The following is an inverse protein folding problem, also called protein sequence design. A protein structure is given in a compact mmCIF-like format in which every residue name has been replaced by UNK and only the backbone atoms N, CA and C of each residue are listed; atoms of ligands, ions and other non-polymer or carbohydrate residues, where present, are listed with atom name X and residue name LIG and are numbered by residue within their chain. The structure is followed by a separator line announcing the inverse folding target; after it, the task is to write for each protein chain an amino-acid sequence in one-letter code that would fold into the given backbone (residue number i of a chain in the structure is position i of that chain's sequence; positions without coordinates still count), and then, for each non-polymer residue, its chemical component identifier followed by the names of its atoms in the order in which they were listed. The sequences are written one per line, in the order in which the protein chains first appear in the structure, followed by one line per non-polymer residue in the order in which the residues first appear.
data_IF_934862275233
#
_entry.id   IF_934862275233
#
_cell.length_a   1.000
_cell.length_b   1.000
_cell.length_c   1.000
_cell.angle_alpha   90.00
_cell.angle_beta   90.00
_cell.angle_gamma   90.00
#
_symmetry.space_group_name_H-M   'P 1'
#
loop_
_entity.id
_entity.type
_entity.pdbx_description
1 polymer ?
#
# COMPACT_ATOMS: atom_id res chain seq x y z
N UNK A 1 -20.29 6.91 -18.30
CA UNK A 1 -18.96 6.12 -18.33
C UNK A 1 -18.75 5.10 -17.28
N UNK A 2 -20.13 4.68 -16.67
CA UNK A 2 -20.07 3.67 -15.68
C UNK A 2 -20.97 2.93 -16.94
N UNK A 3 -20.50 2.03 -17.48
CA UNK A 3 -21.31 1.12 -18.37
C UNK A 3 -21.99 -0.14 -17.40
N UNK A 4 -21.61 -0.11 -16.17
CA UNK A 4 -22.18 -1.22 -14.95
C UNK A 4 -20.95 -2.10 -15.34
N UNK A 5 -20.08 -2.11 -15.94
CA UNK A 5 -18.70 -3.29 -16.02
C UNK A 5 -17.90 -2.96 -14.78
N UNK A 6 -17.38 -3.42 -13.92
CA UNK A 6 -16.01 -3.46 -12.97
C UNK A 6 -14.96 -4.56 -13.16
N UNK A 7 -13.63 -4.09 -13.06
CA UNK A 7 -12.28 -4.86 -12.91
C UNK A 7 -12.31 -5.52 -11.37
N UNK A 8 -12.56 -6.77 -11.31
CA UNK A 8 -11.98 -7.48 -9.95
C UNK A 8 -11.26 -8.23 -9.97
N UNK A 9 -10.63 -8.80 -8.72
CA UNK A 9 -9.76 -9.53 -8.45
C UNK A 9 -10.68 -11.18 -8.29
N UNK A 10 -9.92 -12.43 -9.31
CA UNK A 10 -9.68 -13.54 -9.01
C UNK A 10 -8.89 -14.25 -8.79
N UNK A 11 -8.90 -14.82 -7.51
CA UNK A 11 -7.91 -15.92 -7.43
C UNK A 11 -8.16 -17.04 -8.03
N UNK A 12 -7.32 -17.76 -8.31
CA UNK A 12 -7.77 -19.20 -8.80
C UNK A 12 -6.03 -20.03 -8.79
N UNK A 13 -6.67 -21.47 -8.72
CA UNK A 13 -5.37 -22.52 -8.78
C UNK A 13 -4.88 -22.35 -10.33
N UNK A 14 -3.71 -22.50 -10.28
CA UNK A 14 -2.65 -22.89 -11.45
C UNK A 14 -2.36 -24.28 -11.64
N UNK A 15 -2.32 -24.73 -12.59
CA UNK A 15 -1.79 -26.44 -12.79
C UNK A 15 -1.35 -27.03 -14.25
N UNK A 16 -0.77 -28.25 -14.01
CA UNK A 16 -0.53 -28.38 -15.21
C UNK A 16 -1.96 -28.77 -16.66
N UNK A 17 -2.76 -28.45 -16.26
CA UNK A 17 -4.01 -28.31 -17.00
C UNK A 17 -4.18 -26.86 -17.35
N UNK A 18 -3.72 -26.10 -16.78
CA UNK A 18 -3.76 -24.36 -16.90
C UNK A 18 -4.56 -23.87 -16.03
N UNK A 19 -5.12 -22.39 -16.07
CA UNK A 19 -5.74 -21.97 -14.60
C UNK A 19 -7.02 -22.18 -14.86
N UNK A 20 -7.38 -22.98 -13.52
CA UNK A 20 -9.14 -22.93 -13.09
C UNK A 20 -9.39 -21.83 -12.69
N UNK A 21 -11.04 -22.01 -13.50
CA UNK A 21 -11.67 -20.77 -12.85
C UNK A 21 -11.53 -19.88 -11.16
N UNK A 22 -11.33 -18.86 -11.08
CA UNK A 22 -11.35 -17.98 -9.77
C UNK A 22 -12.10 -18.12 -9.07
N UNK A 23 -12.11 -17.36 -7.51
CA UNK A 23 -12.69 -17.19 -7.02
C UNK A 23 -13.10 -15.79 -7.18
N UNK A 24 -13.81 -14.92 -7.22
CA UNK A 24 -13.95 -13.23 -7.14
C UNK A 24 -13.87 -12.91 -5.76
N UNK A 25 -12.59 -12.24 -5.33
CA UNK A 25 -12.28 -11.81 -4.23
C UNK A 25 -13.14 -10.44 -3.28
N UNK A 26 -13.45 -9.93 -4.49
CA UNK A 26 -14.40 -8.17 -4.40
C UNK A 26 -15.80 -8.51 -3.98
N UNK A 27 -16.14 -9.44 -4.50
CA UNK A 27 -17.40 -9.52 -4.41
C UNK A 27 -18.82 -9.42 -5.57
N UNK A 28 -19.36 -10.29 -6.13
CA UNK A 28 -20.15 -10.18 -7.07
C UNK A 28 -21.19 -8.86 -7.40
N UNK A 29 -21.34 -8.55 -6.51
CA UNK A 29 -22.12 -7.26 -6.58
C UNK A 29 -21.66 -6.11 -5.80
N UNK A 30 -20.33 -5.93 -5.59
CA UNK A 30 -19.52 -5.01 -5.48
C UNK A 30 -18.83 -4.16 -7.20
N UNK A 31 -19.56 -2.84 -7.05
CA UNK A 31 -19.46 -1.51 -8.32
C UNK A 31 -18.64 -0.90 -7.96
N UNK A 32 -17.45 -1.17 -7.75
CA UNK A 32 -16.54 -0.57 -8.06
C UNK A 32 -14.78 -1.66 -8.27
N UNK A 33 -14.25 -0.87 -8.82
CA UNK A 33 -12.62 -1.54 -9.99
C UNK A 33 -11.30 -1.87 -8.42
N UNK A 34 -10.96 -2.76 -8.79
CA UNK A 34 -10.03 -3.53 -8.03
C UNK A 34 -9.08 -4.31 -9.38
N UNK A 35 -7.59 -3.77 -9.50
CA UNK A 35 -6.98 -2.44 -8.63
C UNK A 35 -7.65 -1.13 -9.33
N UNK A 36 -7.64 0.07 -8.69
CA UNK A 36 -7.96 1.38 -8.72
C UNK A 36 -7.95 1.92 -10.33
N UNK A 37 -9.17 2.21 -10.53
CA UNK A 37 -9.19 2.79 -12.27
C UNK A 37 -8.93 4.26 -11.59
N UNK A 38 -8.52 4.75 -12.96
CA UNK A 38 -8.08 4.83 -14.24
C UNK A 38 -6.60 3.79 -14.36
N UNK A 39 -6.26 3.82 -13.36
CA UNK A 39 -4.66 2.98 -14.10
C UNK A 39 -4.05 1.29 -14.05
N UNK A 40 -4.90 0.93 -13.17
CA UNK A 40 -5.26 -0.73 -12.91
C UNK A 40 -3.60 -1.09 -12.09
N UNK A 41 -2.60 -0.69 -11.55
CA UNK A 41 -1.97 -0.33 -11.22
C UNK A 41 -1.34 -2.09 -11.01
N UNK A 42 -0.57 -2.95 -10.98
CA UNK A 42 -0.31 -4.22 -10.03
C UNK A 42 0.63 -4.23 -9.29
N UNK A 43 0.86 -2.94 -8.50
CA UNK A 43 1.54 -2.74 -7.68
C UNK A 43 0.72 -1.93 -6.09
N UNK A 44 -0.77 -2.18 -6.29
CA UNK A 44 -2.07 -2.21 -5.99
C UNK A 44 -2.19 -3.73 -5.25
N UNK A 45 -1.37 -4.77 -5.65
CA UNK A 45 -2.03 -6.01 -5.23
C UNK A 45 -0.56 -6.73 -4.91
N UNK A 46 -0.77 -7.03 -3.57
CA UNK A 46 0.68 -7.96 -3.06
C UNK A 46 0.39 -9.21 -2.46
N UNK A 47 0.90 -10.66 -3.01
CA UNK A 47 0.75 -11.65 -2.29
C UNK A 47 1.45 -11.22 -0.99
N UNK A 48 1.12 -12.22 0.51
CA UNK A 48 2.51 -12.15 1.26
C UNK A 48 3.55 -13.50 1.21
N UNK A 49 4.66 -13.62 1.67
CA UNK A 49 5.33 -14.89 1.32
C UNK A 49 4.62 -15.75 1.43
N UNK A 50 4.37 -16.30 2.44
CA UNK A 50 3.44 -17.66 2.81
C UNK A 50 2.73 -18.23 1.26
N UNK A 51 1.97 -17.43 0.44
CA UNK A 51 1.03 -17.31 -0.70
C UNK A 51 -0.36 -17.79 0.14
N UNK A 52 -0.60 -16.99 1.53
CA UNK A 52 -2.05 -17.38 2.18
C UNK A 52 -2.85 -16.03 2.00
N UNK A 53 -2.10 -14.90 1.52
CA UNK A 53 -2.94 -13.63 1.73
C UNK A 53 -2.35 -13.02 0.61
N UNK A 54 -3.67 -12.07 0.13
CA UNK A 54 -3.78 -11.64 -0.80
C UNK A 54 -4.13 -9.88 0.34
N UNK A 55 -3.19 -9.02 -0.02
CA UNK A 55 -3.09 -7.58 0.31
C UNK A 55 -3.57 -6.87 -0.82
N UNK A 56 -4.69 -5.83 -1.21
CA UNK A 56 -4.53 -5.35 -2.15
C UNK A 56 -5.13 -3.57 -1.96
N UNK A 57 -5.26 -2.78 -2.97
CA UNK A 57 -5.98 -1.10 -2.40
C UNK A 57 -7.04 -1.25 -3.32
N UNK A 58 -8.44 -0.49 -2.36
CA UNK A 58 -9.64 -0.78 -3.14
C UNK A 58 -10.38 0.30 -2.47
N UNK A 59 -11.50 0.76 -3.34
CA UNK A 59 -11.89 2.62 -3.14
C UNK A 59 -13.54 1.77 -2.77
N UNK A 60 -13.96 1.42 -1.98
CA UNK A 60 -15.35 1.10 -2.05
C UNK A 60 -16.50 1.69 -2.51
N UNK A 61 -16.35 3.03 -3.39
CA UNK A 61 -17.87 4.22 -3.43
C UNK A 61 -17.90 3.73 -5.09
N UNK A 62 -19.15 4.22 -5.12
CA UNK A 62 -19.60 4.46 -6.19
C UNK A 62 -20.44 5.93 -6.91
N UNK A 63 -20.40 6.44 -7.92
CA UNK A 63 -20.98 7.22 -9.03
C UNK A 63 -20.23 8.20 -8.86
N UNK A 64 -20.96 9.78 -8.15
CA UNK A 64 -20.02 10.66 -7.74
C UNK A 64 -19.16 10.48 -6.43
N UNK A 65 -19.48 9.96 -5.45
CA UNK A 65 -18.71 9.62 -4.12
C UNK A 65 -17.16 9.29 -4.65
N UNK A 66 -17.45 8.01 -5.83
CA UNK A 66 -15.97 7.72 -6.65
C UNK A 66 -15.02 8.37 -6.90
N UNK A 67 -16.41 9.64 -7.86
CA UNK A 67 -15.11 10.33 -8.27
C UNK A 67 -14.53 12.12 -7.93
N UNK A 68 -15.50 12.09 -6.63
CA UNK A 68 -14.79 13.24 -6.06
C UNK A 68 -13.60 12.89 -5.03
N UNK A 69 -13.86 11.27 -4.55
CA UNK A 69 -13.16 11.27 -3.35
C UNK A 69 -11.65 9.88 -3.52
N UNK A 70 -10.32 10.06 -3.10
CA UNK A 70 -9.32 9.63 -3.03
C UNK A 70 -9.58 8.36 -1.91
N UNK A 71 -9.98 8.47 -1.00
CA UNK A 71 -10.46 7.62 -0.04
C UNK A 71 -10.26 6.08 -0.42
N UNK A 72 -9.60 5.68 -0.79
CA UNK A 72 -8.86 4.08 -0.69
C UNK A 72 -8.32 3.43 0.25
N UNK A 73 -8.43 1.92 0.80
CA UNK A 73 -8.18 1.77 1.88
C UNK A 73 -7.28 0.34 1.28
N UNK A 74 -6.12 -0.09 2.29
CA UNK A 74 -5.69 -1.70 1.83
C UNK A 74 -6.81 -2.79 3.00
N UNK A 75 -7.03 -3.80 2.24
CA UNK A 75 -7.80 -4.80 2.22
C UNK A 75 -7.25 -5.69 2.15
N UNK A 76 -6.96 -6.67 3.23
CA UNK A 76 -6.29 -8.07 3.49
C UNK A 76 -7.07 -9.58 3.31
N UNK A 77 -7.35 -10.00 1.79
CA UNK A 77 -8.08 -11.35 1.84
C UNK A 77 -6.92 -12.90 2.20
N UNK A 78 -8.02 -13.57 3.00
CA UNK A 78 -7.54 -14.61 3.95
C UNK A 78 -8.09 -15.65 2.69
N UNK A 79 -6.89 -16.54 2.21
CA UNK A 79 -7.35 -17.60 1.76
C UNK A 79 -7.89 -18.95 2.55
N UNK A 80 -7.97 -19.11 3.69
CA UNK A 80 -7.88 -19.97 4.31
C UNK A 80 -9.61 -20.09 4.66
N UNK A 81 -10.39 -18.56 5.43
CA UNK A 81 -11.45 -18.82 5.77
C UNK A 81 -12.33 -17.77 4.22
N UNK A 82 -11.76 -17.75 3.53
CA UNK A 82 -12.18 -16.34 2.50
C UNK A 82 -12.61 -15.00 2.31
N UNK A 83 -11.91 -14.45 3.57
CA UNK A 83 -12.69 -13.24 4.53
C UNK A 83 -11.85 -12.52 4.13
N UNK A 84 -12.04 -11.35 3.44
CA UNK A 84 -11.73 -9.80 3.43
C UNK A 84 -11.81 -8.92 4.86
N UNK A 85 -10.83 -8.41 5.01
CA UNK A 85 -10.72 -7.22 6.27
C UNK A 85 -10.00 -5.78 5.70
N UNK A 86 -10.38 -4.86 6.29
CA UNK A 86 -9.81 -3.95 5.81
C UNK A 86 -8.97 -3.44 7.30
N UNK A 87 -7.53 -2.96 6.41
CA UNK A 87 -6.70 -2.59 7.64
C UNK A 87 -6.47 -1.16 8.21
N UNK A 88 -7.29 -0.24 7.17
CA UNK A 88 -7.18 1.15 7.35
C UNK A 88 -8.13 1.82 8.46
N UNK A 89 -9.54 0.79 8.31
CA UNK A 89 -10.42 1.06 9.26
C UNK A 89 -10.50 0.42 10.33
N UNK A 90 -11.04 0.86 11.56
CA UNK A 90 -10.76 -0.21 12.68
C UNK A 90 -12.35 -1.52 12.55
N UNK A 91 -12.23 -2.45 12.99
CA UNK A 91 -13.07 -3.94 12.95
C UNK A 91 -14.52 -3.15 13.55
N UNK A 92 -14.10 -2.52 14.68
CA UNK A 92 -15.11 -2.46 15.75
C UNK A 92 -15.93 -0.97 15.24
N UNK A 93 -15.52 -0.31 14.64
CA UNK A 93 -15.86 0.93 14.61
C UNK A 93 -15.03 1.56 15.34
N UNK A 94 -13.72 0.99 16.18
CA UNK A 94 -12.83 1.97 17.30
C UNK A 94 -11.51 2.39 16.52
N UNK A 95 -10.81 3.70 16.38
CA UNK A 95 -9.96 3.47 15.57
C UNK A 95 -8.78 2.94 16.72
N UNK A 96 -8.21 2.02 15.11
CA UNK A 96 -6.78 1.51 15.73
C UNK A 96 -5.42 1.90 15.45
N UNK A 97 -5.57 3.40 14.97
CA UNK A 97 -4.63 4.10 14.89
C UNK A 97 -4.18 4.56 16.08
N UNK A 98 -3.24 5.43 16.26
CA UNK A 98 -2.33 5.42 17.99
C UNK A 98 -2.79 6.69 18.29
N UNK A 99 -3.93 6.42 19.24
CA UNK A 99 -4.20 7.66 19.96
C UNK A 99 -2.84 8.39 21.17
N UNK A 100 -2.44 8.29 21.12
CA UNK A 100 -1.15 8.90 21.55
C UNK A 100 -0.78 10.16 20.86
N UNK A 101 -0.31 9.87 19.58
CA UNK A 101 -0.38 10.70 18.57
C UNK A 101 -1.70 11.80 18.29
N UNK A 102 -2.75 11.95 18.68
CA UNK A 102 -3.56 12.99 18.49
C UNK A 102 -3.82 12.69 16.80
N UNK A 103 -3.91 11.48 16.24
CA UNK A 103 -4.12 11.32 15.19
C UNK A 103 -6.08 10.68 15.18
N UNK A 104 -6.11 11.44 14.22
CA UNK A 104 -7.59 11.01 13.68
C UNK A 104 -8.08 9.22 13.65
N UNK A 105 -9.17 8.80 13.83
CA UNK A 105 -9.24 6.86 13.84
C UNK A 105 -9.72 6.50 12.62
N UNK A 106 -9.81 7.34 11.46
CA UNK A 106 -9.79 6.61 10.11
C UNK A 106 -8.98 7.22 9.73
N UNK A 107 -8.25 6.71 8.37
CA UNK A 107 -7.17 7.01 7.36
C UNK A 107 -8.06 7.27 6.25
N UNK A 108 -8.72 8.50 5.94
CA UNK A 108 -9.79 8.99 4.92
C UNK A 108 -8.87 9.54 3.77
N UNK A 109 -7.62 9.33 3.50
CA UNK A 109 -6.49 9.39 2.36
C UNK A 109 -6.37 8.17 1.38
N UNK A 110 -5.49 8.66 0.41
CA UNK A 110 -5.29 7.68 -0.46
C UNK A 110 -4.43 6.46 -0.48
N UNK A 111 -5.24 5.44 0.22
CA UNK A 111 -4.17 4.58 1.04
C UNK A 111 -4.07 3.60 -0.06
N UNK A 112 -2.29 3.33 -0.58
CA UNK A 112 -2.19 2.29 -1.75
C UNK A 112 -1.15 1.53 -1.78
N UNK A 113 -0.92 0.70 -2.48
CA UNK A 113 0.92 0.07 -2.52
C UNK A 113 1.35 -0.80 -1.85
N UNK A 114 0.60 -1.72 -1.20
CA UNK A 114 0.58 -2.02 0.24
C UNK A 114 2.19 -3.30 -0.11
N UNK A 115 3.05 -3.34 0.90
CA UNK A 115 4.24 -4.34 0.73
C UNK A 115 4.40 -4.89 1.93
N UNK A 116 4.17 -6.56 1.99
CA UNK A 116 4.39 -7.09 2.98
C UNK A 116 6.02 -7.26 3.38
N UNK A 117 6.13 -7.37 4.40
CA UNK A 117 7.59 -7.57 5.13
C UNK A 117 7.94 -9.36 5.38
N UNK A 118 9.41 -9.59 4.70
CA UNK A 118 9.46 -10.85 4.50
C UNK A 118 9.30 -12.00 5.53
N UNK A 119 8.62 -11.55 6.44
CA UNK A 119 8.36 -12.86 7.57
C UNK A 119 6.57 -12.68 7.91
N UNK A 120 6.15 -11.60 6.86
CA UNK A 120 4.54 -11.73 6.86
C UNK A 120 3.62 -11.30 8.26
N UNK A 121 4.76 -10.69 8.68
CA UNK A 121 4.43 -9.81 10.08
C UNK A 121 3.88 -8.22 10.08
N UNK A 122 4.28 -7.74 8.95
CA UNK A 122 3.96 -6.42 8.56
C UNK A 122 3.30 -6.09 6.98
N UNK A 123 3.02 -4.97 7.04
CA UNK A 123 2.37 -4.07 5.91
C UNK A 123 2.95 -2.96 5.56
N UNK A 124 4.03 -2.43 4.88
CA UNK A 124 4.14 -1.15 4.13
C UNK A 124 3.08 -1.10 3.43
N UNK A 125 2.68 0.89 3.53
CA UNK A 125 1.85 1.16 2.40
C UNK A 125 2.05 2.56 2.40
N UNK A 126 1.54 3.75 1.13
CA UNK A 126 2.04 4.33 0.90
C UNK A 126 0.19 4.94 1.90
N UNK A 127 0.04 6.54 2.07
CA UNK A 127 -1.31 7.19 2.78
C UNK A 127 -1.00 8.80 2.29
N UNK A 128 -1.95 9.21 1.96
CA UNK A 128 -2.34 10.51 2.15
C UNK A 128 -3.50 11.19 3.27
N UNK A 129 -3.33 11.97 3.78
CA UNK A 129 -4.15 12.49 4.76
C UNK A 129 -5.13 13.12 4.33
N UNK A 130 -5.67 13.29 3.72
CA UNK A 130 -6.97 13.84 2.63
C UNK A 130 -8.00 13.16 1.96
N UNK A 131 -9.14 13.00 2.08
CA UNK A 131 -9.89 12.57 0.65
C UNK A 131 -9.72 13.50 -0.56
N UNK A 132 -9.77 13.18 -1.37
CA UNK A 132 -10.11 14.67 -2.58
C UNK A 132 -8.73 15.67 -2.47
N UNK A 133 -7.78 15.02 -2.16
CA UNK A 133 -6.52 15.89 -2.23
C UNK A 133 -5.18 14.99 -2.42
N UNK A 134 -5.23 15.16 -3.98
CA UNK A 134 -4.24 14.13 -4.83
C UNK A 134 -3.13 14.72 -4.25
N UNK A 135 -2.84 15.93 -3.86
CA UNK A 135 -1.15 16.60 -4.09
C UNK A 135 -1.28 16.54 -2.26
N UNK A 136 -1.73 15.74 -1.54
CA UNK A 136 -1.40 15.75 -0.31
C UNK A 136 0.00 14.77 -0.04
N UNK A 137 1.06 15.19 0.97
CA UNK A 137 2.05 14.26 0.76
C UNK A 137 2.02 13.01 1.62
N UNK A 138 2.36 12.07 0.58
CA UNK A 138 2.35 10.54 0.62
C UNK A 138 2.93 9.74 1.60
N UNK A 139 2.62 9.66 2.47
CA UNK A 139 3.63 9.26 3.80
C UNK A 139 4.11 7.42 3.70
N UNK A 140 4.55 6.83 4.83
CA UNK A 140 4.81 5.57 4.56
C UNK A 140 4.29 5.54 6.07
N UNK A 141 3.01 4.16 5.93
CA UNK A 141 2.74 3.32 7.05
C UNK A 141 3.07 2.23 7.14
N UNK A 142 3.00 1.80 8.91
CA UNK A 142 3.45 0.42 9.30
C UNK A 142 2.24 -0.04 9.47
N UNK A 143 1.73 -1.64 9.04
CA UNK A 143 1.15 -1.83 9.84
C UNK A 143 1.49 -3.40 10.23
N UNK A 144 1.13 -3.42 11.94
CA UNK A 144 1.57 -5.01 12.08
C UNK A 144 0.33 -5.66 12.39
N UNK A 145 0.67 -7.10 11.66
CA UNK A 145 -0.76 -7.85 11.35
C UNK A 145 -0.71 -8.55 12.61
N UNK A 146 -0.62 -9.00 13.18
CA UNK A 146 -0.28 -9.68 15.09
C UNK A 146 -1.04 -8.56 15.78
N UNK A 147 -0.87 -7.42 16.29
CA UNK A 147 -1.39 -6.01 17.19
C UNK A 147 -2.22 -5.12 16.44
N UNK A 148 -2.34 -5.53 15.15
CA UNK A 148 -3.27 -4.34 14.63
C UNK A 148 -2.58 -2.85 14.88
N UNK A 149 -2.03 -2.65 15.18
CA UNK A 149 -1.19 -1.42 15.03
C UNK A 149 -0.79 -0.55 13.96
N UNK A 150 -0.76 0.59 13.88
CA UNK A 150 -0.77 1.08 12.72
C UNK A 150 0.51 2.56 13.15
N UNK A 151 1.51 2.56 12.54
CA UNK A 151 2.54 3.90 12.84
C UNK A 151 3.05 4.70 11.62
N UNK A 152 2.79 5.87 11.31
CA UNK A 152 3.46 6.82 10.20
C UNK A 152 4.78 7.08 10.51
N UNK A 153 5.80 6.76 9.69
CA UNK A 153 6.97 6.58 9.71
C UNK A 153 7.55 7.51 9.11
N UNK A 154 6.67 8.47 8.45
CA UNK A 154 7.48 9.73 7.81
C UNK A 154 6.93 10.99 8.27
N UNK A 155 6.01 10.50 9.47
CA UNK A 155 5.22 11.99 9.70
C UNK A 155 6.33 13.51 9.50
N UNK A 156 7.35 13.13 10.26
CA UNK A 156 8.32 14.63 10.18
C UNK A 156 8.96 14.72 8.93
N UNK A 157 9.07 14.27 8.02
CA UNK A 157 10.01 13.57 7.01
C UNK A 157 9.27 14.59 6.17
N UNK A 158 9.69 15.85 5.63
CA UNK A 158 9.14 17.03 4.68
C UNK A 158 8.55 16.15 3.14
N UNK A 159 9.15 14.93 2.68
CA UNK A 159 9.11 14.52 1.22
C UNK A 159 7.73 13.83 1.11
N UNK A 160 7.43 13.39 0.07
CA UNK A 160 6.63 12.14 -0.37
C UNK A 160 7.55 10.42 -0.49
N UNK A 161 6.64 9.51 0.16
CA UNK A 161 8.20 8.58 -0.41
C UNK A 161 6.98 7.74 -1.17
N UNK A 162 7.87 6.77 -2.15
CA UNK A 162 7.74 6.23 -3.61
C UNK A 162 8.34 4.89 -3.62
N UNK A 163 7.67 3.86 -4.31
CA UNK A 163 8.73 2.82 -4.38
C UNK A 163 9.31 1.74 -3.47
N UNK A 164 8.34 1.89 -2.46
CA UNK A 164 8.84 0.83 -1.25
C UNK A 164 9.23 -0.59 -1.55
N UNK A 165 9.73 -0.99 -0.45
CA UNK A 165 11.02 -2.18 -0.79
C UNK A 165 11.26 -2.66 0.90
N UNK A 166 11.14 -3.44 1.06
CA UNK A 166 11.83 -4.03 1.91
C UNK A 166 13.37 -4.52 2.04
N UNK A 167 14.08 -4.30 3.19
CA UNK A 167 15.30 -5.09 3.12
C UNK A 167 15.70 -5.73 4.69
N UNK A 168 15.66 -6.88 4.76
CA UNK A 168 14.93 -7.94 6.00
C UNK A 168 13.69 -7.90 6.39
N UNK A 169 13.62 -7.52 7.93
CA UNK A 169 12.21 -7.47 8.67
C UNK A 169 12.25 -6.06 9.15
N UNK A 170 13.27 -5.36 9.56
CA UNK A 170 13.80 -4.61 10.38
C UNK A 170 14.03 -3.29 9.44
N UNK A 171 13.65 -2.87 8.33
CA UNK A 171 13.79 -1.78 7.25
C UNK A 171 13.32 -1.63 6.00
N UNK A 172 12.80 -0.47 5.85
CA UNK A 172 12.43 -0.14 4.39
C UNK A 172 13.06 1.05 3.98
N UNK A 173 13.09 0.61 2.05
CA UNK A 173 13.84 1.57 1.41
C UNK A 173 12.72 2.25 0.67
N UNK A 174 12.85 3.99 0.35
CA UNK A 174 11.88 4.00 -0.36
C UNK A 174 12.67 5.35 -1.52
N UNK A 175 11.80 5.75 -2.46
CA UNK A 175 12.48 7.26 -3.35
C UNK A 175 11.49 8.37 -2.94
N UNK A 176 12.22 9.65 -2.42
CA UNK A 176 12.11 10.52 -2.41
C UNK A 176 12.45 11.95 -3.06
N UNK A 177 11.63 12.45 -3.57
CA UNK A 177 11.70 14.06 -4.61
C UNK A 177 12.62 15.05 -3.44
N UNK A 178 13.61 14.73 -3.40
CA UNK A 178 14.56 15.77 -2.75
C UNK A 178 15.03 17.15 -3.44
N UNK A 179 14.60 18.40 -2.94
CA UNK A 179 15.52 19.34 -3.69
C UNK A 179 15.64 19.19 -5.24
N UNK A 180 14.41 18.78 -5.55
CA UNK A 180 13.98 18.77 -7.28
C UNK A 180 15.11 17.64 -7.66
N UNK A 181 15.51 16.73 -6.69
CA UNK A 181 16.14 14.81 -7.71
C UNK A 181 15.29 14.59 -6.80
N UNK A 182 15.31 12.92 -7.60
CA UNK A 182 14.98 11.65 -6.86
C UNK A 182 16.22 11.09 -6.01
N UNK A 183 15.94 11.10 -4.79
CA UNK A 183 17.02 10.10 -3.69
C UNK A 183 16.18 8.82 -3.68
N UNK A 184 17.26 7.42 -3.06
CA UNK A 184 16.94 7.08 -2.63
C UNK A 184 17.16 7.42 -1.36
N UNK A 185 15.79 6.60 -0.18
CA UNK A 185 16.18 6.84 1.20
C UNK A 185 15.93 5.87 2.18
N UNK A 186 16.25 5.50 3.28
CA UNK A 186 16.03 4.70 3.65
C UNK A 186 15.58 4.73 5.21
N UNK A 187 14.78 3.75 6.10
CA UNK A 187 13.80 3.83 7.31
C UNK A 187 14.47 2.66 8.25
N UNK A 188 14.50 2.79 9.52
CA UNK A 188 14.61 1.92 10.35
C UNK A 188 12.81 2.18 11.21
N UNK A 189 11.79 1.27 11.38
CA UNK A 189 10.62 1.37 11.88
C UNK A 189 10.75 1.74 13.72
N UNK A 190 12.08 1.64 14.04
CA UNK A 190 12.14 1.33 15.32
C UNK A 190 13.03 2.31 15.43
N UNK A 191 13.79 3.48 14.73
CA UNK A 191 14.53 4.38 14.79
C UNK A 191 13.74 5.70 14.77
N UNK A 192 13.18 5.39 14.08
CA UNK A 192 12.00 7.19 13.29
C UNK A 192 12.99 7.56 12.53
N UNK A 193 14.03 7.72 12.43
CA UNK A 193 14.59 8.86 11.48
C UNK A 193 15.01 8.17 9.77
N UNK A 194 14.60 9.38 8.69
CA UNK A 194 14.86 9.07 7.54
C UNK A 194 16.10 9.13 7.27
N UNK A 195 16.85 8.18 6.99
CA UNK A 195 18.30 8.53 6.59
C UNK A 195 18.46 8.70 4.48
N UNK A 196 18.50 10.14 3.93
CA UNK A 196 19.07 10.09 2.84
C UNK A 196 20.40 9.29 2.24
N UNK A 197 20.19 8.22 1.36
CA UNK A 197 21.23 7.57 1.17
C UNK A 197 22.32 7.91 0.05
N UNK A 198 21.48 8.36 -1.07
CA UNK A 198 22.20 8.66 -2.22
C UNK A 198 21.98 10.34 -2.40
N UNK A 199 23.12 10.76 -3.41
CA UNK A 199 23.19 12.25 -3.18
C UNK A 199 23.27 12.62 -4.23
N UNK A 200 23.28 13.98 -4.91
CA UNK A 200 23.77 14.48 -6.46
C UNK A 200 22.50 14.69 -7.06
N UNK A 201 22.97 15.45 -8.39
CA UNK A 201 22.46 16.34 -9.43
C UNK A 201 21.39 14.84 -10.44
N UNK A 202 21.18 13.47 -9.64
CA UNK A 202 20.27 12.64 -10.48
C UNK A 202 18.93 12.90 -10.06
N UNK A 203 18.30 12.11 -11.31
CA UNK A 203 16.86 11.35 -10.80
C UNK A 203 16.72 9.87 -10.83
N UNK A 204 16.52 9.25 -9.84
CA UNK A 204 15.90 7.76 -9.67
C UNK A 204 14.48 7.60 -9.48
N UNK A 205 14.28 7.04 -11.29
CA UNK A 205 13.08 6.72 -11.51
C UNK A 205 12.52 5.25 -10.83
N UNK A 206 13.39 4.33 -10.66
CA UNK A 206 13.58 3.07 -10.01
C UNK A 206 14.61 2.64 -9.63
N UNK A 207 14.68 1.80 -8.47
CA UNK A 207 15.29 0.44 -7.91
C UNK A 207 15.00 -0.36 -7.42
N UNK A 208 16.03 -1.47 -7.27
CA UNK A 208 15.59 -3.18 -6.33
C UNK A 208 16.76 -3.47 -5.76
N UNK A 209 16.61 -4.01 -5.05
CA UNK A 209 18.07 -4.49 -4.20
C UNK A 209 17.56 -6.10 -4.20
N UNK A 210 19.14 -6.43 -3.96
CA UNK A 210 19.56 -8.04 -3.93
C UNK A 210 20.77 -8.17 -2.56
N UNK A 211 20.75 -8.46 -1.70
CA UNK A 211 21.56 -8.45 -0.61
C UNK A 211 21.85 -6.97 -0.07
N UNK A 212 22.89 -6.63 -0.10
CA UNK A 212 23.66 -5.47 -0.17
C UNK A 212 23.73 -4.58 -1.50
N UNK A 213 23.23 -5.28 -2.80
CA UNK A 213 23.80 -4.89 -4.19
C UNK A 213 22.14 -4.18 -4.51
N UNK A 214 22.30 -2.67 -4.95
CA UNK A 214 21.10 -1.88 -5.98
C UNK A 214 21.37 -1.83 -6.96
N UNK A 215 20.52 -1.65 -7.61
CA UNK A 215 19.96 -1.27 -9.08
C UNK A 215 18.98 -0.56 -9.06
N UNK A 216 19.56 0.29 -9.63
CA UNK A 216 18.76 1.99 -10.12
C UNK A 216 18.24 2.75 -11.52
N UNK A 217 17.66 2.42 -11.75
CA UNK A 217 17.52 3.56 -13.36
C UNK A 217 17.91 5.10 -12.48
N UNK A 218 18.40 5.99 -13.49
CA UNK A 218 19.42 6.81 -13.37
C UNK A 218 18.58 7.51 -14.62
N UNK A 219 18.21 8.86 -14.40
CA UNK A 219 17.93 9.98 -15.78
C UNK A 219 18.90 11.13 -15.42
#
# INVERSE_FOLDING_TARGET
WDEGEHMHLFVGDFGPEGLRPGTDIVGADAAWDVPLAPYFDMAEIAWNNAGTQLAYTCKPLTGTAYAVSTDSDIFVYDLADGKTHNICKPFDGKARYNAAAGHKPAMPGYDKYPVWSPDDRKIAFLSQRRAGNESDKSRLFLYDCRTHAMQDLTEDFDYNAMNVLWEGNDRLWFIAPIEATHQICRIAPDEGEVEVVTKGDHDIAAFTMAGEQIVAELS
#
